data_IF_068160036497
#
_entry.id   IF_068160036497
#
_cell.length_a   1.000
_cell.length_b   1.000
_cell.length_c   1.000
_cell.angle_alpha   90.00
_cell.angle_beta   90.00
_cell.angle_gamma   90.00
#
_symmetry.space_group_name_H-M   'P 1'
#
loop_
_entity.id
_entity.type
_entity.pdbx_description
1 polymer ?
#
# COMPACT_ATOMS: atom_id res chain seq x y z
N UNK A 1 1.00 -11.00 -11.45
CA UNK A 1 1.31 -11.59 -10.20
C UNK A 1 2.22 -13.12 -10.18
N UNK A 2 2.51 -14.15 -9.31
CA UNK A 2 3.58 -14.82 -9.50
C UNK A 2 2.06 -16.06 -9.15
N UNK A 3 2.45 -17.14 -10.35
CA UNK A 3 1.24 -18.14 -9.83
C UNK A 3 2.05 -19.52 -9.48
N UNK A 4 2.29 -20.32 -8.00
CA UNK A 4 2.77 -22.25 -7.93
C UNK A 4 2.14 -22.34 -9.04
N UNK A 5 3.25 -22.90 -9.88
CA UNK A 5 2.96 -24.33 -10.92
C UNK A 5 2.59 -25.50 -9.97
N UNK A 6 1.70 -26.03 -10.75
CA UNK A 6 0.89 -27.07 -10.14
C UNK A 6 -0.15 -27.17 -8.77
N UNK A 7 -0.35 -25.83 -8.93
CA UNK A 7 -1.44 -25.28 -7.61
C UNK A 7 -2.63 -23.96 -8.14
N UNK A 8 -3.62 -23.96 -7.23
CA UNK A 8 -4.14 -23.20 -7.29
C UNK A 8 -4.06 -21.74 -6.73
N UNK A 9 -2.20 -21.78 -6.70
CA UNK A 9 -2.06 -20.94 -5.20
C UNK A 9 -0.82 -19.78 -6.41
N UNK A 10 -0.97 -18.24 -5.32
CA UNK A 10 -0.03 -17.34 -6.45
C UNK A 10 0.39 -17.21 -5.00
N UNK A 11 1.59 -16.33 -5.00
CA UNK A 11 2.40 -15.13 -3.88
C UNK A 11 1.75 -14.18 -3.70
N UNK A 12 1.66 -13.78 -2.94
CA UNK A 12 0.84 -12.63 -1.86
C UNK A 12 0.94 -11.09 -2.32
N UNK A 13 0.54 -10.25 -2.61
CA UNK A 13 0.65 -9.05 -2.48
C UNK A 13 0.16 -8.01 -1.48
N UNK A 14 -1.47 -8.43 -1.39
CA UNK A 14 -2.32 -7.60 -0.76
C UNK A 14 -3.09 -8.52 0.09
N UNK A 15 -3.00 -9.11 1.15
CA UNK A 15 -3.64 -10.48 1.40
C UNK A 15 -5.15 -10.38 2.41
N UNK A 16 -4.39 -8.93 3.31
CA UNK A 16 -5.37 -8.71 4.58
C UNK A 16 -6.71 -8.69 4.26
N UNK A 17 -7.18 -7.95 3.17
CA UNK A 17 -8.65 -7.52 2.82
C UNK A 17 -9.38 -8.67 2.99
N UNK A 18 -8.84 -10.45 2.72
CA UNK A 18 -9.57 -11.67 2.96
C UNK A 18 -9.65 -11.68 4.19
N UNK A 19 -9.09 -11.58 5.23
CA UNK A 19 -9.66 -12.02 6.23
C UNK A 19 -11.17 -12.32 7.06
N UNK A 20 -12.06 -11.55 6.38
CA UNK A 20 -13.12 -11.72 6.85
C UNK A 20 -14.06 -12.01 5.72
N UNK A 21 -13.68 -12.78 4.74
CA UNK A 21 -14.29 -13.44 3.53
C UNK A 21 -15.56 -14.04 4.01
N UNK A 22 -16.49 -14.16 3.28
CA UNK A 22 -17.49 -15.12 3.90
C UNK A 22 -18.06 -15.06 5.08
N UNK A 23 -18.01 -13.96 5.63
CA UNK A 23 -18.54 -13.98 7.34
C UNK A 23 -19.67 -12.39 7.54
N UNK A 24 -20.62 -12.96 8.22
CA UNK A 24 -20.83 -11.55 8.62
C UNK A 24 -20.48 -10.90 9.64
N UNK A 25 -19.95 -9.26 9.95
CA UNK A 25 -19.61 -8.88 10.85
C UNK A 25 -20.66 -8.31 12.01
N UNK A 26 -20.20 -8.26 13.16
CA UNK A 26 -21.31 -7.69 14.21
C UNK A 26 -20.53 -5.80 13.89
N UNK A 27 -22.01 -5.07 13.94
CA UNK A 27 -21.11 -3.22 14.00
C UNK A 27 -20.97 -3.68 15.57
N UNK A 28 -20.89 -4.17 16.83
CA UNK A 28 -19.98 -3.51 17.80
C UNK A 28 -18.50 -4.24 17.71
N UNK A 29 -18.51 -4.82 16.76
CA UNK A 29 -16.56 -5.07 16.41
C UNK A 29 -16.51 -4.17 15.31
N UNK A 30 -16.38 -3.02 15.08
CA UNK A 30 -16.41 -1.51 13.87
C UNK A 30 -16.06 -0.60 15.17
N UNK A 31 -14.77 -0.03 14.38
CA UNK A 31 -13.84 -0.02 13.63
C UNK A 31 -12.72 -1.53 14.35
N UNK A 32 -12.64 -2.19 13.07
CA UNK A 32 -11.59 -3.45 13.09
C UNK A 32 -10.18 -2.72 12.94
N UNK A 33 -8.81 -2.32 13.27
CA UNK A 33 -8.13 -1.95 12.88
C UNK A 33 -7.00 -2.76 13.09
N UNK A 34 -6.01 -3.23 11.04
CA UNK A 34 -4.78 -3.88 11.21
C UNK A 34 -3.90 -3.73 10.80
N UNK A 35 -2.77 -4.55 11.53
CA UNK A 35 -1.63 -4.00 11.32
C UNK A 35 -0.54 -5.53 10.61
N UNK A 36 -0.01 -5.12 9.69
CA UNK A 36 0.10 -6.84 9.12
C UNK A 36 1.47 -6.91 8.58
N UNK A 37 2.26 -7.49 8.56
CA UNK A 37 3.49 -7.54 8.30
C UNK A 37 4.02 -8.70 7.17
N UNK A 38 4.18 -8.75 6.05
CA UNK A 38 4.34 -9.58 4.88
C UNK A 38 5.46 -9.52 4.00
N UNK A 39 5.71 -10.62 3.18
CA UNK A 39 6.71 -10.22 2.27
C UNK A 39 5.21 -10.28 0.69
N UNK A 40 5.89 -9.26 -0.13
CA UNK A 40 5.01 -8.76 -1.07
C UNK A 40 5.93 -9.26 -2.51
N UNK A 41 5.68 -10.08 -3.55
CA UNK A 41 5.85 -10.78 -4.55
C UNK A 41 5.15 -9.60 -5.97
N UNK A 42 5.94 -9.06 -6.36
CA UNK A 42 5.19 -8.13 -8.03
C UNK A 42 6.09 -8.98 -9.16
N UNK A 43 5.37 -8.91 -10.61
CA UNK A 43 5.86 -9.51 -11.37
C UNK A 43 6.85 -8.31 -11.81
N UNK A 44 6.59 -7.26 -11.82
CA UNK A 44 7.13 -5.75 -12.80
C UNK A 44 7.24 -6.39 -13.96
N UNK A 45 5.84 -6.59 -14.84
CA UNK A 45 5.79 -7.12 -15.98
C UNK A 45 5.82 -6.04 -17.04
N UNK A 46 6.28 -4.60 -16.62
CA UNK A 46 6.26 -2.98 -17.67
C UNK A 46 8.01 -2.52 -17.49
N UNK A 47 8.39 -2.51 -18.58
CA UNK A 47 9.63 -2.85 -19.03
C UNK A 47 10.36 -1.54 -18.13
N UNK A 48 11.45 -1.54 -17.37
CA UNK A 48 12.09 -1.20 -16.45
C UNK A 48 13.25 0.03 -17.31
N UNK A 49 12.96 1.17 -16.90
CA UNK A 49 13.70 2.32 -17.26
C UNK A 49 14.92 2.53 -16.45
N UNK A 50 15.52 3.17 -17.58
CA UNK A 50 17.20 3.11 -16.93
C UNK A 50 17.04 4.13 -15.22
N UNK A 51 16.08 4.55 -15.18
CA UNK A 51 15.92 5.14 -13.58
C UNK A 51 15.58 4.06 -12.72
N UNK A 52 15.13 3.05 -12.49
CA UNK A 52 14.78 2.04 -11.68
C UNK A 52 15.50 1.18 -10.94
N UNK A 53 17.20 1.02 -11.31
CA UNK A 53 18.26 0.09 -11.17
C UNK A 53 18.37 0.40 -9.06
N UNK A 54 18.32 -0.23 -8.76
CA UNK A 54 18.94 -0.76 -7.25
C UNK A 54 17.58 -1.38 -7.07
N UNK A 55 17.65 -0.23 -5.11
CA UNK A 55 16.30 -0.85 -4.45
C UNK A 55 15.15 -0.50 -4.99
N UNK A 56 15.08 0.50 -5.66
CA UNK A 56 13.19 1.27 -5.94
C UNK A 56 12.48 0.31 -6.44
N UNK A 57 12.55 -0.64 -7.42
CA UNK A 57 11.95 -1.46 -7.96
C UNK A 57 12.20 -3.09 -7.99
N UNK A 58 11.81 -3.74 -6.96
CA UNK A 58 12.46 -5.21 -7.40
C UNK A 58 11.28 -6.49 -6.92
N UNK A 59 11.38 -7.23 -7.50
CA UNK A 59 10.48 -8.18 -7.06
C UNK A 59 9.97 -9.06 -6.15
N UNK A 60 10.67 -8.89 -4.89
CA UNK A 60 10.07 -9.05 -3.30
C UNK A 60 10.83 -7.93 -2.56
N UNK A 61 9.65 -7.61 -1.68
CA UNK A 61 10.03 -6.91 -0.82
C UNK A 61 8.93 -7.23 0.50
N UNK A 62 9.07 -6.64 1.78
CA UNK A 62 8.73 -6.16 2.86
C UNK A 62 7.81 -5.29 3.02
N UNK A 63 6.47 -5.60 3.62
CA UNK A 63 5.57 -4.65 3.30
C UNK A 63 5.04 -4.54 4.97
N UNK A 64 4.49 -3.73 5.70
CA UNK A 64 3.67 -3.44 6.87
C UNK A 64 2.34 -2.22 6.10
N UNK A 65 1.28 -3.32 6.04
CA UNK A 65 0.35 -2.90 5.92
C UNK A 65 -0.50 -2.49 7.12
N UNK A 66 -1.81 -1.04 7.13
CA UNK A 66 -2.50 -0.96 7.82
C UNK A 66 -3.90 -1.33 7.37
N UNK A 67 -5.30 -1.51 7.82
CA UNK A 67 -5.94 -2.38 7.52
C UNK A 67 -7.30 -2.28 8.34
N UNK A 68 -8.16 -1.39 7.50
CA UNK A 68 -9.03 -0.87 8.59
C UNK A 68 -10.43 -1.55 8.09
N UNK A 69 -11.66 -2.07 9.24
CA UNK A 69 -12.50 -2.64 8.57
C UNK A 69 -13.77 -1.53 9.17
N UNK A 70 -14.80 -0.65 8.60
CA UNK A 70 -15.34 0.44 9.30
C UNK A 70 -16.82 0.59 8.42
N UNK A 71 -17.65 1.47 8.95
CA UNK A 71 -18.67 2.12 8.43
C UNK A 71 -18.43 3.63 7.72
N UNK A 72 -17.46 4.50 8.36
CA UNK A 72 -17.38 5.91 7.72
C UNK A 72 -15.52 5.96 7.88
N UNK A 73 -15.59 5.80 6.60
CA UNK A 73 -14.30 5.93 6.08
C UNK A 73 -13.59 7.59 6.28
N UNK A 74 -13.98 8.46 6.32
CA UNK A 74 -13.05 9.66 5.82
C UNK A 74 -12.14 10.05 6.91
N UNK A 75 -12.88 10.07 8.47
CA UNK A 75 -11.90 10.62 9.82
C UNK A 75 -10.97 9.40 10.05
N UNK A 76 -10.91 8.21 9.31
CA UNK A 76 -9.60 7.23 9.73
C UNK A 76 -9.12 7.30 7.85
N UNK A 77 -9.78 7.72 7.30
CA UNK A 77 -8.69 7.48 6.26
C UNK A 77 -7.47 8.68 6.67
N UNK A 78 -7.94 9.44 7.39
CA UNK A 78 -6.99 10.82 7.79
C UNK A 78 -6.12 10.72 8.23
N UNK A 79 -6.85 9.63 9.71
CA UNK A 79 -5.78 9.00 10.22
C UNK A 79 -4.38 7.84 10.05
N UNK A 80 -4.90 7.54 9.38
CA UNK A 80 -4.08 6.60 8.38
C UNK A 80 -3.10 7.05 7.60
N UNK A 81 -3.32 8.24 6.95
CA UNK A 81 -2.27 9.39 6.41
C UNK A 81 -1.26 10.14 7.13
N UNK A 82 -1.69 10.53 8.72
CA UNK A 82 -0.96 11.08 9.93
C UNK A 82 -0.33 9.75 10.00
N UNK A 83 -0.28 8.57 10.20
CA UNK A 83 0.32 7.40 10.60
C UNK A 83 1.43 7.59 9.42
N UNK A 84 1.86 7.46 8.19
CA UNK A 84 2.32 7.74 7.34
C UNK A 84 3.25 8.81 7.67
N UNK A 85 2.85 10.12 7.50
CA UNK A 85 2.95 11.29 7.48
C UNK A 85 4.31 10.94 8.88
N UNK A 86 3.72 10.71 10.17
CA UNK A 86 4.32 10.43 11.67
C UNK A 86 5.90 9.67 11.30
N UNK A 87 5.28 8.06 10.59
CA UNK A 87 6.56 7.42 9.99
C UNK A 87 7.73 8.22 9.69
N UNK A 88 7.62 8.74 8.36
CA UNK A 88 8.23 9.45 7.33
C UNK A 88 9.02 10.30 8.19
N UNK A 89 8.28 11.24 8.66
CA UNK A 89 8.87 12.32 9.65
C UNK A 89 9.74 12.05 11.22
N UNK A 90 9.64 10.85 11.79
CA UNK A 90 10.39 10.20 12.67
C UNK A 90 11.46 9.41 12.16
N UNK A 91 11.75 8.83 10.58
CA UNK A 91 13.01 8.54 10.28
C UNK A 91 13.79 9.84 9.51
N UNK A 92 13.17 10.77 9.71
CA UNK A 92 13.96 12.22 9.07
C UNK A 92 14.00 12.09 7.82
N UNK A 93 12.83 12.13 7.40
CA UNK A 93 12.67 11.78 5.33
C UNK A 93 12.15 13.27 5.40
N UNK A 94 12.26 13.85 4.42
CA UNK A 94 11.73 15.13 3.59
C UNK A 94 10.52 14.64 2.82
N UNK A 95 9.39 14.59 2.32
CA UNK A 95 8.51 14.43 1.93
C UNK A 95 6.98 15.02 1.49
N UNK A 96 6.14 14.82 0.61
CA UNK A 96 4.91 15.40 0.14
C UNK A 96 3.89 14.17 0.37
N UNK A 97 2.72 14.66 0.76
CA UNK A 97 1.40 14.40 0.72
C UNK A 97 0.78 14.63 -0.71
N UNK A 98 0.36 13.55 -1.72
CA UNK A 98 -0.43 13.98 -2.66
C UNK A 98 -1.85 13.43 -2.84
N UNK A 99 -2.53 14.48 -3.15
CA UNK A 99 -4.16 13.89 -3.34
C UNK A 99 -3.77 13.45 -4.67
N UNK A 100 -4.52 12.15 -5.18
CA UNK A 100 -3.82 11.32 -6.22
C UNK A 100 -5.48 11.77 -7.27
N UNK A 101 -5.23 12.23 -8.68
CA UNK A 101 -6.26 12.70 -9.27
C UNK A 101 -6.94 11.30 -9.98
N UNK A 102 -8.83 11.60 -10.09
CA UNK A 102 -9.39 10.27 -10.43
C UNK A 102 -8.70 9.27 -11.57
N UNK A 103 -7.92 9.51 -12.18
CA UNK A 103 -7.02 9.10 -13.38
C UNK A 103 -5.96 7.85 -13.15
N UNK A 104 -5.56 8.22 -11.57
CA UNK A 104 -4.31 7.28 -11.02
C UNK A 104 -5.21 6.33 -10.19
N UNK A 105 -5.90 6.32 -9.72
CA UNK A 105 -6.54 5.94 -8.11
C UNK A 105 -6.57 4.48 -8.41
N UNK A 106 -6.51 3.77 -9.30
CA UNK A 106 -6.53 2.59 -9.94
C UNK A 106 -8.05 2.10 -9.61
N UNK A 107 -8.19 0.81 -9.65
CA UNK A 107 -9.78 0.06 -10.15
C UNK A 107 -10.25 -0.11 -8.36
N UNK A 108 -9.75 -0.08 -7.20
CA UNK A 108 -10.58 -0.32 -5.88
C UNK A 108 -10.61 1.00 -5.60
N UNK A 109 -10.39 1.97 -5.19
CA UNK A 109 -10.36 2.84 -4.73
C UNK A 109 -11.20 4.43 -4.92
N UNK A 110 -11.70 5.14 -3.90
CA UNK A 110 -12.59 5.96 -4.27
C UNK A 110 -11.76 7.40 -3.99
N UNK A 111 -10.68 7.21 -3.07
CA UNK A 111 -9.65 7.97 -2.93
C UNK A 111 -8.56 7.58 -2.32
N UNK A 112 -7.41 8.04 -2.80
CA UNK A 112 -5.98 7.79 -2.46
C UNK A 112 -5.26 8.72 -2.36
N UNK A 113 -4.28 8.88 -1.46
CA UNK A 113 -3.40 10.02 -0.84
C UNK A 113 -2.08 9.12 -1.12
N UNK A 114 -1.11 9.68 -1.69
CA UNK A 114 0.16 9.37 -1.68
C UNK A 114 1.39 9.49 -0.86
N UNK A 115 2.25 9.47 -0.23
CA UNK A 115 3.56 9.72 0.61
C UNK A 115 4.76 9.61 0.18
N UNK A 116 4.93 10.67 -0.76
CA UNK A 116 5.96 10.30 -1.61
C UNK A 116 6.80 11.01 -0.27
N UNK A 117 8.45 10.38 -0.93
CA UNK A 117 9.65 10.91 0.09
C UNK A 117 10.86 11.69 -0.98
N UNK A 118 11.26 12.38 -0.85
CA UNK A 118 12.44 13.11 -1.60
C UNK A 118 13.51 12.35 -1.79
N UNK A 119 13.90 12.02 -2.73
CA UNK A 119 15.14 10.95 -3.30
C UNK A 119 16.58 11.83 -4.22
N UNK A 120 17.50 12.54 -3.85
CA UNK A 120 18.19 13.51 -4.62
C UNK A 120 18.84 12.70 -5.47
N UNK A 121 18.93 11.36 -5.63
CA UNK A 121 19.57 10.48 -6.69
C UNK A 121 18.62 10.54 -7.96
N UNK A 122 17.09 10.95 -7.81
CA UNK A 122 16.10 10.67 -8.71
C UNK A 122 15.81 12.22 -9.24
N UNK A 123 16.10 12.66 -10.31
CA UNK A 123 16.31 14.08 -10.80
C UNK A 123 15.13 14.50 -11.42
N UNK A 124 14.32 13.44 -11.10
CA UNK A 124 12.49 13.35 -11.48
C UNK A 124 11.61 13.54 -10.94
N UNK A 125 11.61 13.44 -9.22
CA UNK A 125 10.63 13.75 -8.67
C UNK A 125 10.63 14.94 -7.92
N UNK A 126 9.39 15.75 -8.05
CA UNK A 126 9.32 16.69 -7.50
C UNK A 126 9.35 17.78 -8.72
#
# INVERSE_FOLDING_TARGET
>A
MYSIEDTNHCLIGIPVGGIHMDSILADSLLPMKYVTHSHCFCTEAVPTSKYFWGLYRVHQFSNIEMFYVLQKSDSYHQELIKIEEYLFSSMGLHYKTLDMASEDLGVPAYCKFDVEAWMPGFRTIW
#
